data_IF_052277030237
#
_entry.id   IF_052277030237
#
_cell.length_a   1.000
_cell.length_b   1.000
_cell.length_c   1.000
_cell.angle_alpha   90.00
_cell.angle_beta   90.00
_cell.angle_gamma   90.00
#
_symmetry.space_group_name_H-M   'P 1'
#
loop_
_entity.id
_entity.type
_entity.pdbx_description
1 polymer ?
#
# COMPACT_ATOMS: atom_id res chain seq x y z
N UNK A 1 -3.87 0.60 3.47
CA UNK A 1 -3.44 -0.31 2.52
C UNK A 1 -4.62 -1.24 2.72
N UNK A 2 -5.08 -1.66 1.40
CA UNK A 2 -6.34 -2.51 1.68
C UNK A 2 -6.33 -3.43 0.08
N UNK A 3 -7.29 -3.95 0.33
CA UNK A 3 -8.32 -4.29 -1.41
C UNK A 3 -8.71 -3.61 -2.08
N UNK A 4 -8.75 -3.21 -3.13
CA UNK A 4 -9.00 -1.82 -4.06
C UNK A 4 -9.51 -2.84 -4.71
N UNK A 5 -9.71 -4.05 -5.36
CA UNK A 5 -10.21 -4.74 -6.54
C UNK A 5 -10.43 -3.79 -7.52
N UNK A 6 -9.10 -3.19 -8.24
CA UNK A 6 -9.07 -1.80 -8.79
C UNK A 6 -8.16 -2.42 -10.05
N UNK A 7 -8.18 -2.40 -11.25
CA UNK A 7 -7.54 -3.36 -12.23
C UNK A 7 -6.92 -2.27 -13.08
N UNK A 8 -5.58 -2.53 -13.29
CA UNK A 8 -4.62 -1.39 -13.53
C UNK A 8 -3.20 -1.93 -13.98
N UNK A 9 -2.52 -1.65 -15.33
CA UNK A 9 -1.26 -2.23 -15.23
C UNK A 9 -0.37 -1.92 -14.14
N UNK A 10 -0.49 -0.90 -13.42
CA UNK A 10 0.63 -0.72 -12.44
C UNK A 10 0.87 -1.33 -11.41
N UNK A 11 -0.41 -2.09 -11.14
CA UNK A 11 -0.12 -3.19 -10.16
C UNK A 11 -0.52 -4.70 -10.74
N UNK A 12 0.00 -5.08 -11.74
CA UNK A 12 0.43 -5.94 -12.38
C UNK A 12 -0.86 -7.13 -13.03
N UNK A 13 -1.90 -6.38 -13.76
CA UNK A 13 -3.04 -6.79 -14.38
C UNK A 13 -2.63 -6.40 -15.98
N UNK A 14 -3.39 -7.68 -16.75
CA UNK A 14 -3.15 -7.42 -18.03
C UNK A 14 -3.94 -6.23 -18.91
N UNK A 15 -4.52 -5.53 -18.15
CA UNK A 15 -5.53 -4.56 -18.76
C UNK A 15 -5.80 -3.83 -17.39
N UNK A 16 -6.40 -2.27 -18.18
CA UNK A 16 -7.04 -1.20 -16.94
C UNK A 16 -8.70 -1.35 -16.77
N UNK A 17 -9.31 -0.85 -15.83
CA UNK A 17 -10.52 -0.62 -15.93
C UNK A 17 -10.87 1.08 -15.42
N UNK A 18 -12.24 0.98 -15.51
CA UNK A 18 -12.19 2.57 -14.60
C UNK A 18 -12.36 2.71 -14.14
N UNK A 19 -12.22 1.83 -12.72
CA UNK A 19 -11.82 2.14 -10.84
C UNK A 19 -10.36 2.12 -10.88
N UNK A 20 -9.62 1.18 -11.52
CA UNK A 20 -8.34 1.32 -11.60
C UNK A 20 -7.16 2.49 -12.56
N UNK A 21 -8.00 3.07 -13.27
CA UNK A 21 -7.50 4.45 -13.71
C UNK A 21 -7.71 5.79 -12.75
N UNK A 22 -8.97 5.75 -12.38
CA UNK A 22 -9.43 6.26 -11.45
C UNK A 22 -8.70 6.76 -9.69
N UNK A 23 -8.28 5.55 -9.22
CA UNK A 23 -7.29 4.89 -7.91
C UNK A 23 -5.98 5.65 -8.80
N UNK A 24 -5.46 5.34 -9.81
CA UNK A 24 -4.27 5.65 -9.94
C UNK A 24 -4.33 7.44 -10.41
N UNK A 25 -5.12 7.79 -11.17
CA UNK A 25 -5.10 9.29 -10.86
C UNK A 25 -5.03 10.05 -9.65
N UNK A 26 -6.33 9.51 -8.82
CA UNK A 26 -5.86 9.72 -7.21
C UNK A 26 -4.77 9.83 -6.80
N UNK A 27 -3.83 8.60 -6.51
CA UNK A 27 -2.31 8.37 -6.61
C UNK A 27 -1.88 9.90 -6.73
N UNK A 28 -1.73 10.36 -8.00
CA UNK A 28 -0.61 11.22 -9.03
C UNK A 28 -1.47 12.52 -8.41
N UNK A 29 -2.41 12.65 -8.49
CA UNK A 29 -2.95 13.90 -8.34
C UNK A 29 -2.82 14.31 -6.32
N UNK A 30 -2.98 13.67 -5.38
CA UNK A 30 -2.97 13.70 -4.60
C UNK A 30 -1.35 13.78 -3.35
N UNK A 31 -0.33 13.69 -4.28
CA UNK A 31 0.92 13.25 -4.20
C UNK A 31 1.06 11.94 -2.96
N UNK A 32 -0.02 10.88 -3.25
CA UNK A 32 0.43 10.12 -2.63
C UNK A 32 1.60 8.87 -3.43
N UNK A 33 2.06 7.65 -2.92
CA UNK A 33 3.28 7.11 -3.67
C UNK A 33 2.26 5.66 -3.00
N UNK A 34 2.40 4.71 -4.86
CA UNK A 34 2.15 3.18 -4.41
C UNK A 34 3.38 2.93 -4.14
N UNK A 35 3.49 1.77 -3.32
CA UNK A 35 4.65 0.53 -2.28
C UNK A 35 4.53 -0.36 -2.48
N UNK A 36 4.51 -1.26 -4.00
CA UNK A 36 4.46 -2.46 -4.36
C UNK A 36 5.39 -3.28 -5.11
N UNK A 37 5.54 -4.28 -5.26
CA UNK A 37 6.60 -4.71 -6.34
C UNK A 37 5.71 -5.82 -7.13
N UNK A 38 5.41 -5.05 -8.05
CA UNK A 38 4.59 -5.59 -9.15
C UNK A 38 5.15 -7.24 -9.81
N UNK A 39 6.26 -7.52 -9.78
CA UNK A 39 6.93 -8.86 -9.59
C UNK A 39 6.30 -9.42 -9.03
N UNK A 40 5.73 -9.32 -7.77
CA UNK A 40 5.79 -10.25 -6.47
C UNK A 40 3.83 -10.30 -6.65
N UNK A 41 3.48 -11.04 -7.27
CA UNK A 41 1.87 -11.11 -7.30
C UNK A 41 1.65 -11.60 -5.45
N UNK A 42 0.80 -10.56 -5.41
CA UNK A 42 -0.12 -10.69 -3.84
C UNK A 42 -1.03 -11.92 -3.98
N UNK A 43 -1.48 -12.22 -5.33
CA UNK A 43 -2.53 -13.14 -5.33
C UNK A 43 -2.24 -14.41 -6.16
N UNK A 44 -2.91 -15.40 -5.98
CA UNK A 44 -3.00 -17.18 -6.82
C UNK A 44 -4.77 -16.87 -7.19
N UNK A 45 -4.07 -17.15 -8.65
CA UNK A 45 -5.42 -16.58 -8.88
C UNK A 45 -5.70 -17.58 -10.32
N UNK A 46 -7.03 -17.64 -11.01
CA UNK A 46 -7.54 -18.16 -12.70
C UNK A 46 -6.64 -17.49 -13.45
N UNK A 47 -6.80 -17.85 -14.63
CA UNK A 47 -5.78 -16.95 -15.83
C UNK A 47 -5.51 -15.67 -16.14
N UNK A 48 -6.89 -15.29 -15.99
CA UNK A 48 -7.36 -13.88 -15.64
C UNK A 48 -7.24 -12.93 -14.54
N UNK A 49 -6.63 -13.41 -13.51
CA UNK A 49 -6.31 -12.86 -12.00
C UNK A 49 -5.04 -13.59 -11.42
N UNK A 50 -4.28 -14.16 -12.24
CA UNK A 50 -2.80 -14.66 -12.16
C UNK A 50 -1.68 -13.66 -12.42
N UNK A 51 -1.34 -13.34 -11.23
CA UNK A 51 -0.08 -12.79 -11.23
C UNK A 51 -0.49 -11.13 -10.97
N UNK A 52 -1.67 -10.77 -10.36
CA UNK A 52 -2.29 -9.65 -9.76
C UNK A 52 -1.89 -8.77 -8.96
N UNK A 53 -1.93 -8.09 -8.51
CA UNK A 53 -1.72 -7.20 -7.42
C UNK A 53 -3.34 -6.11 -6.89
N UNK A 54 -3.81 -6.75 -5.78
CA UNK A 54 -5.47 -6.45 -5.68
C UNK A 54 -4.76 -5.65 -4.16
N UNK A 55 -4.21 -6.07 -3.45
CA UNK A 55 -3.99 -5.39 -2.20
C UNK A 55 -2.68 -4.44 -2.96
N UNK A 56 -3.21 -2.94 -2.47
CA UNK A 56 -2.46 -2.08 -2.89
C UNK A 56 -2.10 -1.30 -1.20
N UNK A 57 -0.81 -1.06 -1.26
CA UNK A 57 -0.18 -0.15 -0.32
C UNK A 57 0.30 1.32 -1.08
N UNK A 58 -0.50 2.15 -0.09
CA UNK A 58 -0.02 3.64 -0.53
C UNK A 58 0.38 4.55 0.32
N UNK A 59 1.43 5.18 0.56
CA UNK A 59 1.52 6.09 1.54
C UNK A 59 1.89 8.17 1.11
N UNK A 60 1.61 8.72 2.21
CA UNK A 60 1.75 10.04 2.08
C UNK A 60 3.39 10.57 3.28
N UNK A 61 4.92 11.04 1.89
CA UNK A 61 5.65 11.59 2.56
C UNK A 61 6.41 11.17 3.63
N UNK A 62 6.24 10.05 3.62
CA UNK A 62 7.18 8.57 4.13
C UNK A 62 8.77 8.47 3.84
N UNK A 63 9.37 8.55 4.50
CA UNK A 63 11.01 8.41 3.99
C UNK A 63 11.28 7.06 4.46
N UNK A 64 11.97 6.04 3.25
CA UNK A 64 12.46 5.11 3.19
C UNK A 64 11.07 4.06 3.67
N UNK A 65 9.93 3.60 3.26
CA UNK A 65 9.40 2.73 3.41
C UNK A 65 10.41 1.34 2.97
N UNK A 66 9.63 0.24 3.57
CA UNK A 66 10.14 -1.07 2.69
C UNK A 66 8.98 -1.58 2.53
N UNK A 67 8.08 -2.99 1.83
CA UNK A 67 7.05 -3.80 1.27
C UNK A 67 7.90 -4.82 1.34
N UNK A 68 7.04 -5.74 1.53
CA UNK A 68 7.23 -6.69 1.08
C UNK A 68 6.41 -8.29 1.10
N UNK A 69 6.07 -8.64 0.44
CA UNK A 69 5.04 -9.70 -0.08
C UNK A 69 6.12 -11.47 0.54
N UNK A 70 5.20 -11.70 1.66
CA UNK A 70 5.99 -12.50 2.57
C UNK A 70 5.42 -14.14 1.79
N UNK A 71 4.62 -14.36 0.79
CA UNK A 71 4.01 -15.50 -0.30
C UNK A 71 3.46 -16.60 0.26
N UNK A 72 2.99 -16.12 2.14
CA UNK A 72 2.07 -16.90 2.91
C UNK A 72 0.31 -16.43 2.52
N UNK A 73 -0.28 -17.56 2.56
CA UNK A 73 -1.92 -17.42 2.09
C UNK A 73 -2.63 -17.52 3.44
N UNK A 74 -2.53 -18.56 4.43
CA UNK A 74 -2.74 -18.27 5.56
C UNK A 74 -4.54 -19.19 5.42
N UNK A 75 -4.46 -19.96 4.22
CA UNK A 75 -6.43 -20.58 4.06
C UNK A 75 -6.70 -19.22 2.76
N UNK A 76 -6.52 -17.97 3.00
CA UNK A 76 -6.87 -17.34 1.13
C UNK A 76 -6.21 -17.65 0.05
N UNK A 77 -6.57 -16.73 -1.01
CA UNK A 77 -5.81 -16.12 -1.90
C UNK A 77 -5.11 -15.33 -2.09
N UNK A 78 -5.14 -14.64 -0.96
CA UNK A 78 -4.30 -13.24 -0.76
C UNK A 78 -3.30 -13.68 0.21
N UNK A 79 -1.87 -12.93 -0.45
CA UNK A 79 -1.07 -13.07 -0.30
C UNK A 79 -0.91 -12.12 1.99
N UNK A 80 0.06 -12.53 2.62
CA UNK A 80 0.29 -11.98 3.73
C UNK A 80 1.65 -10.64 3.16
N UNK A 81 0.94 -9.55 3.14
CA UNK A 81 2.05 -8.28 3.01
C UNK A 81 2.24 -7.73 4.08
N UNK A 82 3.94 -7.22 4.10
CA UNK A 82 4.58 -6.79 5.11
C UNK A 82 4.63 -5.09 4.87
N UNK A 83 4.56 -4.13 5.56
CA UNK A 83 4.75 -2.76 5.64
C UNK A 83 6.08 -2.38 6.59
N UNK A 84 6.75 -1.59 6.44
CA UNK A 84 7.94 -1.29 7.36
C UNK A 84 7.88 -0.10 7.19
N UNK A 85 7.45 0.82 8.50
CA UNK A 85 7.93 2.89 8.32
C UNK A 85 8.78 2.74 9.05
N UNK A 86 9.33 4.07 8.83
CA UNK A 86 10.26 4.39 9.48
C UNK A 86 9.56 5.83 10.13
N UNK A 87 9.25 6.07 11.79
CA UNK A 87 8.93 7.60 12.23
C UNK A 87 9.90 7.88 12.99
N UNK A 88 10.19 9.19 12.93
CA UNK A 88 10.70 9.90 14.32
C UNK A 88 10.12 10.07 15.13
N UNK A 89 10.69 9.69 16.29
CA UNK A 89 10.13 10.14 17.85
C UNK A 89 9.74 11.39 17.79
N UNK A 90 8.45 11.54 18.10
CA UNK A 90 7.79 12.91 18.72
C UNK A 90 8.00 13.15 20.20
N UNK A 91 8.81 13.84 20.39
CA UNK A 91 8.82 14.10 21.56
C UNK A 91 8.01 15.36 21.69
N UNK A 92 6.91 14.82 22.79
CA UNK A 92 6.03 15.88 23.23
C UNK A 92 6.67 17.04 24.48
N UNK A 93 6.58 17.48 24.21
CA UNK A 93 7.07 18.94 25.48
C UNK A 93 5.96 19.07 25.78
N UNK A 94 6.25 18.26 27.42
CA UNK A 94 5.18 18.82 28.26
C UNK A 94 5.97 20.03 28.71
N UNK A 95 4.99 21.13 28.38
CA UNK A 95 5.43 22.23 29.00
C UNK A 95 4.74 22.11 30.37
N UNK A 96 5.27 22.12 31.40
CA UNK A 96 4.41 22.21 32.51
C UNK A 96 4.35 23.57 32.96
N UNK A 97 3.24 24.21 32.21
CA UNK A 97 2.00 25.53 33.09
C UNK A 97 2.79 25.64 34.57
N UNK A 98 3.87 26.44 35.19
CA UNK A 98 4.03 26.72 36.58
C UNK A 98 2.85 27.49 36.26
N UNK A 99 1.40 27.30 37.46
CA UNK A 99 0.81 28.67 38.24
C UNK A 99 1.92 28.96 39.08
N UNK A 100 1.67 30.19 38.98
CA UNK A 100 2.08 30.78 40.40
C UNK A 100 0.83 32.01 40.83
N UNK A 101 1.13 31.59 41.94
CA UNK A 101 -0.19 32.76 42.34
C UNK A 101 0.66 32.94 43.79
#
# INVERSE_FOLDING_TARGET
MGDFNAVDHLWSYKYANPRGSLVFRLIEDTDLNLIIDPTKSARLGTSSKKGSNPDLTIIKKIPYPTWTNLGRYNGSNHALLATTLYVLEYKISTVFARLTD
#
